data_IF_079134517040
#
_entry.id   IF_079134517040
#
_cell.length_a   1.000
_cell.length_b   1.000
_cell.length_c   1.000
_cell.angle_alpha   90.00
_cell.angle_beta   90.00
_cell.angle_gamma   90.00
#
_symmetry.space_group_name_H-M   'P 1'
#
loop_
_entity.id
_entity.type
_entity.pdbx_description
1 polymer ?
#
# COMPACT_ATOMS: atom_id res chain seq x y z
N UNK A 1 24.51 13.80 -9.04
CA UNK A 1 24.24 13.39 -7.77
C UNK A 1 22.73 12.53 -7.82
N UNK A 2 22.29 11.84 -7.46
CA UNK A 2 20.91 11.30 -7.92
C UNK A 2 20.43 11.73 -5.81
N UNK A 3 19.66 12.41 -6.19
CA UNK A 3 18.82 12.66 -4.97
C UNK A 3 17.82 11.22 -4.90
N UNK A 4 18.11 10.78 -4.14
CA UNK A 4 17.07 9.43 -3.97
C UNK A 4 15.60 9.45 -3.28
N UNK A 5 14.58 10.56 -3.65
CA UNK A 5 13.72 11.04 -2.44
C UNK A 5 13.05 9.21 -2.28
N UNK A 6 13.56 9.02 -1.22
CA UNK A 6 12.61 8.06 0.28
C UNK A 6 11.29 8.95 0.02
N UNK A 7 10.12 8.44 -0.16
CA UNK A 7 8.46 8.38 0.33
C UNK A 7 8.24 7.32 0.97
N UNK A 8 8.16 7.57 2.04
CA UNK A 8 7.39 6.71 3.09
C UNK A 8 6.03 6.11 3.06
N UNK A 9 5.46 5.58 2.85
CA UNK A 9 3.80 5.38 2.22
C UNK A 9 3.32 4.94 3.66
N UNK A 10 2.31 5.25 4.07
CA UNK A 10 1.88 5.00 5.22
C UNK A 10 0.66 3.95 4.35
N UNK A 11 -0.19 2.99 5.76
CA UNK A 11 -0.92 1.91 5.24
C UNK A 11 -2.49 2.83 4.44
N UNK A 12 -2.88 3.99 4.83
CA UNK A 12 -4.02 4.85 4.52
C UNK A 12 -3.18 5.93 3.27
N UNK A 13 -2.35 5.99 3.07
CA UNK A 13 -2.03 6.35 1.58
C UNK A 13 -1.88 5.36 0.49
N UNK A 14 -1.50 4.34 0.70
CA UNK A 14 -1.66 3.40 -0.04
C UNK A 14 -3.03 2.62 -0.45
N UNK A 15 -4.46 2.96 0.70
CA UNK A 15 -5.69 3.00 0.37
C UNK A 15 -6.18 3.86 -0.71
N UNK A 16 -5.41 5.05 0.02
CA UNK A 16 -6.09 6.47 -0.57
C UNK A 16 -5.63 5.90 -2.34
N UNK A 17 -4.11 5.79 -2.68
CA UNK A 17 -3.60 5.70 -4.25
C UNK A 17 -4.68 4.56 -4.67
N UNK A 18 -5.14 3.46 -3.76
CA UNK A 18 -6.29 2.52 -4.76
C UNK A 18 -7.02 3.43 -5.59
N UNK A 19 -7.68 3.33 -4.35
CA UNK A 19 -9.00 4.46 -4.58
C UNK A 19 -8.71 5.28 -5.87
N UNK A 20 -7.83 6.46 -6.01
CA UNK A 20 -7.46 7.62 -7.27
C UNK A 20 -7.57 6.32 -8.27
N UNK A 21 -6.63 5.43 -7.89
CA UNK A 21 -6.59 4.25 -9.24
C UNK A 21 -8.24 3.89 -9.62
N UNK A 22 -8.50 3.09 -9.15
CA UNK A 22 -9.94 2.82 -9.65
C UNK A 22 -10.87 4.21 -10.14
N UNK A 23 -10.88 5.34 -9.29
CA UNK A 23 -11.77 6.52 -9.50
C UNK A 23 -11.51 6.70 -11.44
N UNK A 24 -9.80 7.03 -11.72
CA UNK A 24 -9.58 7.59 -12.52
C UNK A 24 -9.67 6.40 -14.21
N UNK A 25 -9.62 5.00 -13.47
CA UNK A 25 -9.95 4.17 -14.67
C UNK A 25 -10.81 4.24 -14.90
N UNK A 26 -12.37 4.84 -14.41
CA UNK A 26 -13.82 4.38 -14.81
C UNK A 26 -14.04 4.55 -16.04
N UNK A 27 -13.19 5.51 -16.65
CA UNK A 27 -12.98 6.01 -18.42
C UNK A 27 -12.04 5.32 -19.20
N UNK A 28 -11.50 4.76 -18.54
CA UNK A 28 -10.40 4.37 -19.21
C UNK A 28 -9.68 2.78 -19.77
N UNK A 29 -8.76 2.39 -20.29
CA UNK A 29 -8.41 0.82 -20.60
C UNK A 29 -7.16 0.95 -19.86
N UNK A 30 -7.04 -0.29 -18.93
CA UNK A 30 -6.17 -0.46 -17.74
C UNK A 30 -4.63 -0.83 -18.90
N UNK A 31 -3.54 -0.05 -18.83
CA UNK A 31 -2.39 -0.88 -19.43
C UNK A 31 -1.77 -2.13 -18.33
N UNK A 32 -0.87 -2.74 -19.23
CA UNK A 32 -0.13 -3.59 -18.11
C UNK A 32 0.76 -2.90 -17.38
N UNK A 33 0.88 -1.85 -17.55
CA UNK A 33 1.88 -0.56 -16.49
C UNK A 33 1.09 -0.59 -15.64
N UNK A 34 -0.22 0.05 -15.33
CA UNK A 34 -0.87 0.08 -14.54
C UNK A 34 -1.39 -1.23 -14.02
N UNK A 35 -1.26 -1.98 -14.33
CA UNK A 35 -1.67 -3.40 -13.79
C UNK A 35 -0.59 -3.82 -12.46
N UNK A 36 0.62 -3.97 -12.94
CA UNK A 36 1.88 -4.12 -12.37
C UNK A 36 2.20 -2.93 -11.25
N UNK A 37 1.88 -1.96 -11.77
CA UNK A 37 2.09 -1.09 -10.60
C UNK A 37 1.19 -1.03 -9.27
N UNK A 38 -0.35 -1.10 -9.80
CA UNK A 38 -1.96 -1.18 -8.78
C UNK A 38 -1.44 -2.79 -7.99
N UNK A 39 -0.88 -3.24 -8.95
CA UNK A 39 -0.47 -4.83 -7.99
C UNK A 39 0.93 -4.82 -6.90
N UNK A 40 2.13 -4.08 -6.76
CA UNK A 40 3.21 -3.45 -5.91
C UNK A 40 2.74 -2.72 -4.94
N UNK A 41 1.18 -1.66 -5.06
CA UNK A 41 0.60 -0.97 -4.27
C UNK A 41 -0.29 -1.99 -3.50
N UNK A 42 -1.11 -2.81 -4.04
CA UNK A 42 -1.86 -3.64 -3.22
C UNK A 42 -0.81 -4.57 -1.93
N UNK A 43 0.65 -5.12 -2.74
CA UNK A 43 1.54 -6.13 -2.32
C UNK A 43 1.82 -5.13 -0.96
N UNK A 44 2.46 -3.96 -0.90
CA UNK A 44 2.72 -2.91 -0.07
C UNK A 44 1.35 -2.79 1.26
N UNK A 45 0.08 -2.64 0.45
CA UNK A 45 -0.54 -2.69 1.73
C UNK A 45 -0.54 -4.00 2.40
N UNK A 46 -1.20 -5.09 2.30
CA UNK A 46 -1.19 -6.07 2.61
C UNK A 46 0.05 -6.28 3.60
N UNK A 47 1.63 -6.19 3.25
CA UNK A 47 2.25 -5.86 4.28
C UNK A 47 2.15 -5.40 5.14
N UNK A 48 2.28 -4.07 5.11
CA UNK A 48 1.78 -2.82 6.02
C UNK A 48 0.94 -3.11 7.05
N UNK A 49 -0.23 -4.08 6.55
CA UNK A 49 -1.26 -4.56 7.36
C UNK A 49 -0.94 -5.72 8.13
N UNK A 50 -0.48 -6.23 7.77
CA UNK A 50 0.48 -7.91 8.35
C UNK A 50 1.06 -6.87 9.75
N UNK A 51 2.10 -6.61 9.04
CA UNK A 51 3.01 -5.57 10.01
C UNK A 51 2.17 -5.11 11.84
N UNK A 52 1.34 -4.56 11.16
CA UNK A 52 0.71 -3.75 12.12
C UNK A 52 -0.39 -4.92 13.03
N UNK A 53 -0.34 -5.72 12.37
CA UNK A 53 -1.59 -7.02 13.22
C UNK A 53 -0.62 -7.52 14.27
N UNK A 54 1.10 -7.77 13.59
CA UNK A 54 1.76 -8.65 14.23
C UNK A 54 2.01 -7.51 15.37
N UNK A 55 2.15 -6.32 15.55
CA UNK A 55 2.22 -5.49 16.94
C UNK A 55 1.64 -5.30 17.82
N UNK A 56 -0.30 -5.84 17.29
CA UNK A 56 -0.67 -5.67 17.74
C UNK A 56 -1.10 -6.98 18.31
N UNK A 57 -0.84 -8.10 17.97
CA UNK A 57 -0.74 -9.93 19.22
C UNK A 57 0.33 -9.71 19.74
N UNK A 58 1.28 -8.69 19.40
CA UNK A 58 2.91 -9.27 20.33
C UNK A 58 2.40 -8.02 21.61
N UNK A 59 1.97 -7.31 21.78
CA UNK A 59 1.07 -6.17 22.75
C UNK A 59 0.42 -6.84 23.36
N UNK A 60 -0.68 -7.81 22.96
CA UNK A 60 -1.64 -8.35 23.54
C UNK A 60 -1.17 -9.40 24.66
N UNK A 61 -0.17 -10.32 24.08
CA UNK A 61 0.80 -11.10 24.63
C UNK A 61 2.05 -11.03 25.83
N UNK A 62 1.79 -9.70 26.01
CA UNK A 62 2.80 -8.63 27.31
C UNK A 62 1.43 -8.39 28.15
N UNK A 63 0.75 -8.46 28.16
CA UNK A 63 -0.34 -8.20 29.10
C UNK A 63 -1.19 -9.29 29.44
N UNK A 64 -0.84 -10.58 29.52
CA UNK A 64 -1.56 -11.55 30.05
C UNK A 64 -0.21 -12.18 30.66
#
# INVERSE_FOLDING_TARGET
MAHTFRIELTLENLKVIKLWYHLAQKDREVTRADNETITKIKALATSAQEERNADLRLFRRRRE
#
